data_IF_843063281855
#
_entry.id   IF_843063281855
#
_cell.length_a   1.000
_cell.length_b   1.000
_cell.length_c   1.000
_cell.angle_alpha   90.00
_cell.angle_beta   90.00
_cell.angle_gamma   90.00
#
_symmetry.space_group_name_H-M   'P 1'
#
loop_
_entity.id
_entity.type
_entity.pdbx_description
1 polymer ?
#
# COMPACT_ATOMS: atom_id res chain seq x y z
N UNK A 1 10.78 -6.12 -38.79
CA UNK A 1 9.46 -6.50 -37.54
C UNK A 1 9.66 -5.60 -36.37
N UNK A 2 9.48 -4.34 -36.30
CA UNK A 2 9.45 -3.88 -35.21
C UNK A 2 8.54 -3.90 -33.68
N UNK A 3 8.82 -4.66 -33.06
CA UNK A 3 8.45 -5.62 -31.67
C UNK A 3 8.03 -3.74 -30.58
N UNK A 4 7.25 -3.32 -31.66
CA UNK A 4 6.51 -1.65 -30.45
C UNK A 4 5.86 -2.83 -29.61
N UNK A 5 6.63 -2.99 -28.13
CA UNK A 5 5.76 -3.43 -27.16
C UNK A 5 5.39 -2.35 -26.36
N UNK A 6 4.12 -2.47 -26.24
CA UNK A 6 3.08 -1.75 -26.17
C UNK A 6 3.51 -1.35 -24.08
N UNK A 7 4.64 -0.54 -23.54
CA UNK A 7 5.31 -0.43 -22.63
C UNK A 7 4.21 0.25 -21.71
N UNK A 8 3.67 -0.43 -20.57
CA UNK A 8 2.52 0.13 -19.49
C UNK A 8 2.67 1.16 -19.10
N UNK A 9 1.88 2.19 -20.01
CA UNK A 9 1.98 3.32 -19.55
C UNK A 9 2.30 3.70 -17.94
N UNK A 10 3.28 4.26 -17.43
CA UNK A 10 3.04 4.70 -15.84
C UNK A 10 2.43 5.84 -15.47
N UNK A 11 1.71 6.04 -14.30
CA UNK A 11 1.18 6.62 -13.70
C UNK A 11 1.87 8.01 -13.78
N UNK A 12 1.60 9.48 -14.39
CA UNK A 12 2.45 10.15 -14.31
C UNK A 12 2.65 10.78 -12.40
N UNK A 13 3.15 11.89 -12.13
CA UNK A 13 3.14 12.56 -11.07
C UNK A 13 2.11 13.49 -10.80
N UNK A 14 0.97 13.85 -11.98
CA UNK A 14 -0.45 14.46 -11.86
C UNK A 14 -1.31 13.75 -11.64
N UNK A 15 -1.30 12.88 -12.61
CA UNK A 15 -2.50 11.58 -11.88
C UNK A 15 -2.25 11.33 -10.61
N UNK A 16 -1.11 10.93 -10.03
CA UNK A 16 -1.08 10.66 -9.04
C UNK A 16 -2.03 11.53 -8.06
N UNK A 17 -1.44 12.67 -8.18
CA UNK A 17 -1.96 13.52 -7.52
C UNK A 17 -3.31 13.85 -7.50
N UNK A 18 -3.92 14.11 -8.48
CA UNK A 18 -5.34 13.67 -9.07
C UNK A 18 -6.25 12.33 -8.13
N UNK A 19 -5.38 11.36 -7.96
CA UNK A 19 -5.61 10.27 -7.54
C UNK A 19 -6.04 10.85 -5.99
N UNK A 20 -4.74 10.35 -5.22
CA UNK A 20 -4.58 11.29 -4.20
C UNK A 20 -5.79 12.23 -3.55
N UNK A 21 -6.01 13.18 -4.58
CA UNK A 21 -7.17 14.35 -3.87
C UNK A 21 -8.69 13.53 -4.17
N UNK A 22 -8.89 12.45 -5.16
CA UNK A 22 -10.26 12.02 -5.24
C UNK A 22 -10.27 11.05 -3.81
N UNK A 23 -9.17 9.96 -3.75
CA UNK A 23 -9.42 9.26 -2.69
C UNK A 23 -8.93 9.91 -0.98
N UNK A 24 -8.79 11.05 -0.76
CA UNK A 24 -8.82 11.63 0.36
C UNK A 24 -10.69 12.14 0.72
N UNK A 25 -11.17 12.41 -0.05
CA UNK A 25 -12.74 12.36 0.18
C UNK A 25 -13.69 11.38 0.04
N UNK A 26 -12.92 10.17 0.29
CA UNK A 26 -13.27 8.67 0.72
C UNK A 26 -12.67 7.71 1.52
N UNK A 27 -11.93 8.74 2.02
CA UNK A 27 -10.83 8.26 3.54
C UNK A 27 -11.20 7.20 3.90
N UNK A 28 -12.65 8.19 4.37
CA UNK A 28 -13.53 6.95 5.75
C UNK A 28 -13.89 6.37 5.44
N UNK A 29 -14.18 5.76 4.41
CA UNK A 29 -15.03 4.76 3.60
C UNK A 29 -13.97 3.51 3.19
N UNK A 30 -13.02 3.80 2.55
CA UNK A 30 -11.76 2.84 1.79
C UNK A 30 -10.71 2.16 3.34
N UNK A 31 -10.43 3.36 4.50
CA UNK A 31 -9.51 3.01 5.45
C UNK A 31 -10.52 2.27 6.67
N UNK A 32 -12.15 2.62 6.54
CA UNK A 32 -12.40 1.52 7.35
C UNK A 32 -12.03 0.33 8.29
N UNK A 33 -11.62 -0.32 9.75
CA UNK A 33 -11.62 -1.43 10.12
C UNK A 33 -12.76 -2.27 10.25
N UNK A 34 -13.00 -3.30 9.84
CA UNK A 34 -13.75 -4.58 10.19
C UNK A 34 -15.13 -4.74 10.40
N UNK A 35 -16.43 -3.76 9.52
CA UNK A 35 -17.62 -4.50 9.31
C UNK A 35 -17.50 -5.55 8.14
N UNK A 36 -18.75 -6.32 8.65
CA UNK A 36 -18.32 -7.28 7.12
C UNK A 36 -19.36 -6.54 6.02
N UNK A 37 -20.53 -5.34 6.74
CA UNK A 37 -21.21 -4.60 5.91
C UNK A 37 -20.15 -3.21 5.05
N UNK A 38 -18.90 -3.53 5.50
CA UNK A 38 -17.77 -2.01 4.95
C UNK A 38 -16.98 -3.00 3.80
N UNK A 39 -17.07 -4.36 3.32
CA UNK A 39 -16.42 -4.85 2.22
C UNK A 39 -17.40 -4.35 0.41
N UNK A 40 -18.49 -4.67 0.39
CA UNK A 40 -19.81 -4.03 0.14
C UNK A 40 -19.65 -2.51 -0.24
N UNK A 41 -19.46 -1.83 0.64
CA UNK A 41 -19.65 -0.24 0.64
C UNK A 41 -17.87 0.28 0.15
N UNK A 42 -16.80 -0.51 0.41
CA UNK A 42 -15.52 -0.32 -0.06
C UNK A 42 -15.68 -0.48 -1.32
N UNK A 43 -16.58 -1.58 -1.77
CA UNK A 43 -15.79 -1.80 -3.93
C UNK A 43 -16.88 -0.76 -4.00
N UNK A 44 -18.03 -0.25 -3.78
CA UNK A 44 -18.98 1.01 -4.35
C UNK A 44 -18.08 1.91 -4.21
N UNK A 45 -17.35 2.08 -3.12
CA UNK A 45 -16.57 3.48 -3.03
C UNK A 45 -15.19 3.44 -3.90
N UNK A 46 -14.92 2.55 -4.45
CA UNK A 46 -13.91 2.07 -5.38
C UNK A 46 -14.12 2.05 -6.53
N UNK A 47 -15.47 1.71 -7.21
CA UNK A 47 -16.39 1.67 -8.00
C UNK A 47 -16.25 3.80 -8.28
N UNK A 48 -16.88 4.00 -7.32
CA UNK A 48 -17.02 5.39 -7.86
C UNK A 48 -15.94 6.58 -7.70
N UNK A 49 -14.69 6.31 -7.18
CA UNK A 49 -13.40 7.07 -7.51
C UNK A 49 -12.87 6.58 -8.49
N UNK A 50 -13.25 5.42 -9.43
CA UNK A 50 -12.93 4.91 -10.48
C UNK A 50 -13.51 5.92 -11.62
N UNK A 51 -15.17 6.20 -11.15
CA UNK A 51 -15.67 6.80 -12.32
C UNK A 51 -15.24 8.44 -11.57
N UNK A 52 -14.96 8.70 -11.32
CA UNK A 52 -14.66 10.12 -10.77
C UNK A 52 -13.19 10.61 -11.76
N UNK A 53 -12.62 9.76 -11.35
CA UNK A 53 -10.92 9.67 -11.52
C UNK A 53 -11.21 9.60 -13.47
N UNK A 54 -11.79 8.93 -13.78
CA UNK A 54 -12.11 8.77 -15.40
C UNK A 54 -12.99 9.54 -16.01
N UNK A 55 -14.03 10.36 -15.23
CA UNK A 55 -14.37 11.73 -15.72
C UNK A 55 -13.64 13.05 -15.79
N UNK A 56 -12.75 12.84 -14.81
CA UNK A 56 -12.12 14.23 -14.60
C UNK A 56 -11.15 14.48 -15.96
N UNK A 57 -11.43 16.07 -15.99
CA UNK A 57 -10.86 16.41 -17.49
C UNK A 57 -9.88 16.16 -17.88
N UNK A 58 -8.62 15.84 -16.84
CA UNK A 58 -7.41 15.77 -17.08
C UNK A 58 -7.38 14.64 -18.09
N UNK A 59 -7.94 13.19 -17.03
CA UNK A 59 -7.84 11.89 -17.33
C UNK A 59 -8.36 12.03 -18.64
N UNK A 60 -9.49 12.42 -19.19
CA UNK A 60 -10.13 12.54 -20.45
C UNK A 60 -9.60 12.76 -21.80
N UNK A 61 -8.62 14.12 -21.27
CA UNK A 61 -8.26 14.52 -22.11
C UNK A 61 -6.16 13.76 -22.38
N UNK A 62 -6.25 13.02 -21.65
CA UNK A 62 -4.83 12.02 -21.89
C UNK A 62 -5.24 10.72 -22.72
N UNK A 63 -6.47 10.55 -22.38
CA UNK A 63 -7.35 8.87 -22.79
C UNK A 63 -7.08 9.69 -24.54
N UNK A 64 -7.80 10.92 -24.67
CA UNK A 64 -8.21 11.53 -26.06
C UNK A 64 -6.89 11.29 -26.79
N UNK A 65 -6.16 12.09 -25.90
CA UNK A 65 -4.65 12.62 -26.61
C UNK A 65 -3.67 11.19 -27.16
N UNK A 66 -3.52 10.56 -26.28
CA UNK A 66 -2.68 9.09 -26.10
C UNK A 66 -3.38 7.87 -26.60
N UNK A 67 -4.75 8.05 -26.83
CA UNK A 67 -5.14 6.87 -27.18
C UNK A 67 -5.11 5.78 -25.76
N UNK A 68 -5.42 5.94 -24.75
CA UNK A 68 -5.27 5.04 -23.38
C UNK A 68 -6.27 4.84 -23.25
N UNK A 69 -6.51 3.46 -22.66
CA UNK A 69 -7.37 3.07 -21.79
C UNK A 69 -8.15 3.58 -20.96
N UNK A 70 -9.32 3.53 -20.05
CA UNK A 70 -9.98 3.85 -18.69
C UNK A 70 -9.16 3.29 -17.57
N UNK A 71 -8.82 3.87 -16.73
CA UNK A 71 -8.37 3.24 -15.63
C UNK A 71 -9.26 2.12 -14.83
N UNK A 72 -9.20 1.17 -15.09
CA UNK A 72 -10.12 -0.30 -13.94
C UNK A 72 -9.03 0.06 -12.57
N UNK A 73 -10.81 -0.08 -11.77
CA UNK A 73 -10.84 -0.30 -10.44
C UNK A 73 -9.01 -1.21 -9.65
N UNK A 74 -8.89 -1.68 -10.11
CA UNK A 74 -7.93 -3.24 -9.98
C UNK A 74 -6.67 -2.14 -10.15
N UNK A 75 -6.51 -0.90 -11.30
CA UNK A 75 -5.14 -0.35 -11.38
C UNK A 75 -5.33 0.42 -10.49
N UNK A 76 -6.18 1.19 -9.87
CA UNK A 76 -6.48 2.32 -8.80
C UNK A 76 -6.11 1.94 -7.46
N UNK A 77 -6.76 0.53 -7.17
CA UNK A 77 -6.44 -0.27 -6.05
C UNK A 77 -4.81 -0.66 -5.76
N UNK A 78 -3.96 -1.77 -7.36
CA UNK A 78 -2.72 -0.93 -7.03
C UNK A 78 -1.73 0.01 -7.03
N UNK A 79 -2.52 0.93 -7.24
CA UNK A 79 -1.29 2.52 -7.44
C UNK A 79 -1.10 2.72 -6.25
N UNK A 80 -2.00 2.52 -5.21
CA UNK A 80 -2.65 3.05 -3.67
C UNK A 80 -2.01 1.88 -2.99
N UNK A 81 -1.75 0.62 -3.41
CA UNK A 81 -1.05 -0.09 -2.06
C UNK A 81 0.70 0.28 -2.61
N UNK A 82 0.64 0.45 -4.10
CA UNK A 82 2.24 0.65 -4.27
C UNK A 82 2.69 1.98 -3.59
N UNK A 83 1.79 2.77 -3.02
CA UNK A 83 2.14 4.34 -2.67
C UNK A 83 2.01 4.10 -1.45
N UNK A 84 1.44 3.46 -0.98
CA UNK A 84 1.99 2.63 0.75
C UNK A 84 3.08 2.05 0.70
N UNK A 85 2.99 0.91 0.04
CA UNK A 85 4.35 0.30 0.29
C UNK A 85 5.86 0.96 -0.26
N UNK A 86 5.93 1.77 -0.89
CA UNK A 86 6.53 3.02 -1.06
C UNK A 86 7.29 4.03 0.02
N UNK A 87 5.75 3.86 0.62
CA UNK A 87 6.37 5.23 1.71
C UNK A 87 6.46 4.23 3.19
N UNK A 88 6.15 3.62 3.41
CA UNK A 88 6.88 2.21 3.87
C UNK A 88 8.13 1.92 3.67
N UNK A 89 8.27 1.70 2.99
CA UNK A 89 9.97 1.27 2.32
C UNK A 89 11.25 2.15 2.69
N UNK A 90 10.73 3.36 2.47
CA UNK A 90 11.43 4.43 2.68
C UNK A 90 11.61 4.70 4.80
N UNK A 91 11.03 4.44 4.81
CA UNK A 91 10.48 4.83 6.70
C UNK A 91 11.65 3.64 6.72
N UNK A 92 11.53 2.31 6.74
CA UNK A 92 11.98 1.48 6.89
C UNK A 92 13.72 1.35 6.77
N UNK A 93 14.01 1.93 5.44
CA UNK A 93 15.31 1.86 4.87
C UNK A 93 16.20 3.17 5.92
N UNK A 94 15.40 4.27 6.55
CA UNK A 94 16.04 5.04 7.15
C UNK A 94 15.97 4.65 8.79
N UNK A 95 15.04 4.15 9.13
CA UNK A 95 15.36 3.51 10.49
C UNK A 95 16.41 2.16 10.49
N UNK A 96 16.55 1.39 9.30
CA UNK A 96 17.56 0.87 9.68
C UNK A 96 18.93 1.16 9.33
N UNK A 97 19.40 2.27 8.70
CA UNK A 97 20.10 2.86 9.01
C UNK A 97 20.54 3.97 9.83
N UNK A 98 19.91 4.00 10.68
CA UNK A 98 19.66 4.84 11.93
C UNK A 98 20.13 3.53 12.83
N UNK A 99 19.75 2.50 13.22
CA UNK A 99 20.10 1.36 13.67
C UNK A 99 21.53 0.94 13.31
N UNK A 100 22.09 0.91 12.34
CA UNK A 100 23.50 0.87 11.65
C UNK A 100 24.46 1.15 12.49
N UNK A 101 25.52 0.88 13.26
CA UNK A 101 26.30 1.30 14.00
C UNK A 101 27.92 1.11 13.89
N UNK A 102 27.74 0.68 11.75
CA UNK A 102 29.14 1.22 11.44
C UNK A 102 29.30 2.68 10.79
N UNK A 103 30.16 3.08 10.90
CA UNK A 103 30.17 4.70 11.02
C UNK A 103 30.31 5.32 9.04
N UNK A 104 28.85 4.94 8.82
CA UNK A 104 28.67 4.94 7.09
C UNK A 104 27.77 6.77 7.24
N UNK A 105 27.69 7.47 5.89
CA UNK A 105 27.07 8.40 5.91
C UNK A 105 25.84 8.68 7.00
N UNK A 106 25.63 10.14 7.18
CA UNK A 106 24.03 9.85 7.86
C UNK A 106 22.85 10.54 6.81
N UNK A 107 22.01 9.55 6.87
CA UNK A 107 20.94 9.31 6.09
C UNK A 107 19.73 11.05 6.52
N UNK A 108 19.69 11.13 5.29
CA UNK A 108 18.85 12.58 5.43
C UNK A 108 17.52 11.91 5.88
N UNK A 109 16.52 12.56 6.66
CA UNK A 109 15.43 12.24 7.45
C UNK A 109 14.55 12.16 5.81
N UNK A 110 13.04 10.90 5.63
CA UNK A 110 12.74 10.32 4.48
C UNK A 110 11.18 11.54 4.91
N UNK A 111 11.22 12.58 3.99
CA UNK A 111 9.84 13.12 4.18
C UNK A 111 8.96 12.15 3.81
N UNK A 112 7.57 12.39 4.74
CA UNK A 112 6.45 11.57 4.58
C UNK A 112 5.10 12.34 3.46
N UNK A 113 5.11 11.57 2.75
CA UNK A 113 3.91 12.58 1.72
C UNK A 113 2.63 13.11 2.62
N UNK A 114 2.41 14.30 2.76
CA UNK A 114 1.08 14.68 3.21
C UNK A 114 0.11 14.45 3.01
N UNK A 115 0.12 14.10 1.70
CA UNK A 115 -1.41 13.37 0.89
C UNK A 115 -1.25 12.17 1.56
N UNK A 116 -0.45 11.21 1.46
CA UNK A 116 -0.93 9.65 1.83
C UNK A 116 -0.79 9.47 3.45
N UNK A 117 -0.07 10.88 4.16
CA UNK A 117 -0.24 10.47 5.48
C UNK A 117 -1.79 10.99 6.37
N UNK A 118 -2.41 12.25 5.69
CA UNK A 118 -4.02 12.58 5.75
C UNK A 118 -4.76 11.14 5.56
N UNK A 119 -4.43 10.30 4.12
CA UNK A 119 -5.56 9.64 3.82
C UNK A 119 -5.00 8.16 5.10
N UNK A 120 -3.90 7.37 4.79
CA UNK A 120 -3.34 6.68 5.98
C UNK A 120 -2.82 6.49 6.96
N UNK A 121 -3.30 7.24 8.16
CA UNK A 121 -2.23 7.89 9.46
C UNK A 121 -1.83 6.87 10.20
N UNK A 122 -2.61 5.63 9.92
CA UNK A 122 -2.17 4.38 10.37
C UNK A 122 -1.29 3.42 9.92
N UNK A 123 -0.51 3.84 8.38
CA UNK A 123 0.42 3.65 7.82
C UNK A 123 1.94 3.25 8.61
N UNK A 124 2.21 4.13 9.44
CA UNK A 124 3.17 4.86 10.48
C UNK A 124 3.25 3.71 11.56
N UNK A 125 2.33 3.24 11.96
CA UNK A 125 2.18 2.82 13.32
C UNK A 125 3.08 1.55 12.99
N UNK A 126 4.24 1.61 13.24
CA UNK A 126 5.48 0.58 13.51
C UNK A 126 4.20 -1.06 14.04
N UNK A 127 4.12 -1.88 13.01
CA UNK A 127 4.24 -2.91 13.22
C UNK A 127 5.42 -3.27 13.91
N UNK A 128 5.32 -4.22 15.00
CA UNK A 128 6.27 -4.89 15.58
C UNK A 128 6.99 -5.72 14.41
N UNK A 129 8.59 -5.75 13.98
CA UNK A 129 9.01 -6.38 12.84
C UNK A 129 9.34 -7.86 13.24
N UNK A 130 8.66 -8.75 13.41
CA UNK A 130 9.38 -10.35 13.77
C UNK A 130 10.16 -10.34 12.47
N UNK A 131 11.45 -10.36 12.57
CA UNK A 131 12.73 -10.82 11.60
C UNK A 131 12.48 -12.16 11.26
N UNK A 132 11.96 -13.18 10.16
CA UNK A 132 11.75 -14.15 10.00
C UNK A 132 12.67 -15.16 9.69
N UNK A 133 14.04 -14.57 9.40
CA UNK A 133 14.67 -15.33 8.17
C UNK A 133 15.61 -16.81 9.01
N UNK A 134 15.54 -16.87 10.64
CA UNK A 134 16.30 -17.82 11.08
C UNK A 134 15.63 -18.86 12.01
N UNK A 135 14.14 -18.69 11.81
CA UNK A 135 13.49 -19.46 13.01
C UNK A 135 13.66 -20.76 12.58
N UNK A 136 14.30 -21.65 13.84
CA UNK A 136 14.54 -23.60 13.74
C UNK A 136 12.63 -23.83 13.86
N UNK A 137 12.27 -24.95 13.04
CA UNK A 137 10.54 -26.04 12.97
C UNK A 137 10.21 -25.51 14.52
N UNK A 138 11.21 -25.96 15.85
CA UNK A 138 10.56 -25.74 17.23
C UNK A 138 10.64 -24.38 17.89
N UNK A 139 11.20 -23.21 17.29
CA UNK A 139 11.11 -22.35 17.50
C UNK A 139 9.37 -21.29 16.67
N UNK A 140 9.17 -22.15 15.68
CA UNK A 140 8.05 -21.44 14.85
C UNK A 140 6.84 -21.94 15.40
N UNK A 141 7.13 -23.39 16.47
CA UNK A 141 5.95 -24.05 17.15
C UNK A 141 5.62 -23.30 18.16
N UNK A 142 6.21 -22.78 18.58
CA UNK A 142 6.71 -22.30 20.08
C UNK A 142 6.00 -20.81 19.82
N UNK A 143 6.09 -20.43 18.91
CA UNK A 143 5.88 -18.92 18.17
C UNK A 143 4.13 -19.30 18.10
N UNK A 144 3.94 -20.03 16.94
CA UNK A 144 2.19 -20.67 17.41
C UNK A 144 1.47 -20.81 18.40
N UNK A 145 2.37 -21.49 19.68
CA UNK A 145 1.71 -21.27 20.52
C UNK A 145 1.20 -20.58 21.59
N UNK A 146 2.49 -18.95 21.27
CA UNK A 146 2.12 -18.26 22.08
C UNK A 146 0.90 -17.55 21.21
N UNK A 147 1.16 -17.57 20.01
CA UNK A 147 0.23 -16.37 18.91
C UNK A 147 -1.25 -17.23 19.33
N UNK A 148 -1.32 -18.43 19.13
CA UNK A 148 -2.80 -18.95 19.64
C UNK A 148 -2.94 -18.77 20.70
N UNK A 149 -2.25 -18.59 22.10
CA UNK A 149 -2.64 -17.97 23.48
C UNK A 149 -3.31 -17.07 23.26
N UNK A 150 -2.71 -16.11 22.74
CA UNK A 150 -3.07 -14.89 22.05
C UNK A 150 -4.29 -14.15 21.00
N UNK A 151 -5.00 -15.31 20.43
CA UNK A 151 -5.92 -15.36 19.45
C UNK A 151 -5.11 -14.82 18.08
N UNK A 152 -4.22 -14.75 18.15
CA UNK A 152 -3.45 -14.17 16.59
C UNK A 152 -3.68 -14.84 16.00
N UNK A 153 -3.89 -14.65 14.63
CA UNK A 153 -4.08 -15.37 13.03
C UNK A 153 -2.92 -15.65 12.21
N UNK A 154 -1.96 -16.36 12.06
CA UNK A 154 -0.76 -16.96 11.30
C UNK A 154 -1.11 -17.03 9.93
N UNK A 155 -0.90 -16.08 8.81
CA UNK A 155 -0.82 -16.48 7.18
C UNK A 155 0.41 -16.50 6.62
N UNK A 156 0.62 -17.84 5.77
CA UNK A 156 1.76 -18.05 5.17
C UNK A 156 1.72 -17.37 3.71
N UNK A 157 2.37 -16.44 3.10
CA UNK A 157 2.56 -16.00 1.70
C UNK A 157 3.64 -15.56 1.52
N UNK A 158 4.31 -16.47 0.03
CA UNK A 158 5.34 -16.20 -0.51
C UNK A 158 6.60 -16.22 0.49
N UNK A 159 6.98 -17.02 1.13
CA UNK A 159 8.21 -17.45 1.84
C UNK A 159 8.01 -16.60 3.20
N UNK A 160 7.12 -15.55 3.29
CA UNK A 160 6.95 -15.42 4.79
C UNK A 160 5.98 -15.37 5.32
N UNK A 161 6.32 -15.31 7.10
CA UNK A 161 5.07 -15.63 8.04
C UNK A 161 4.81 -13.93 8.13
N UNK A 162 3.46 -13.77 8.21
CA UNK A 162 2.70 -12.60 8.13
C UNK A 162 2.02 -12.69 9.49
N UNK A 163 2.12 -11.86 10.37
CA UNK A 163 1.24 -12.22 11.75
C UNK A 163 0.01 -11.09 11.61
N UNK A 164 -0.84 -11.25 12.11
CA UNK A 164 -1.92 -10.54 12.43
C UNK A 164 -2.98 -10.84 13.49
N UNK A 165 -3.40 -9.67 13.65
CA UNK A 165 -4.63 -9.82 15.61
C UNK A 165 -5.86 -10.36 15.26
N UNK A 166 -6.07 -11.98 15.13
CA UNK A 166 -6.84 -12.74 15.14
C UNK A 166 -7.81 -12.23 16.40
N UNK A 167 -9.18 -12.51 16.52
CA UNK A 167 -10.09 -12.11 17.74
C UNK A 167 -10.14 -13.58 18.73
#
# INVERSE_FOLDING_TARGET
MDKNKNKAKHFTTIERKLFLDILKRYKHEIELKKKISALKSKDEAWSDITKEYNASQLIIQEVRKLRRRLILVQQLKKLWTNLKQNQRDALTKEKQARMATGGGPSITSVEIDPDISVIAPDLMKTAPTIYSSNFDSKEIEGIYDIFNKLNLTVLYFDDNFIFYVGR
#
